data_IF_767902134430
#
_entry.id   IF_767902134430
#
_cell.length_a   1.000
_cell.length_b   1.000
_cell.length_c   1.000
_cell.angle_alpha   90.00
_cell.angle_beta   90.00
_cell.angle_gamma   90.00
#
_symmetry.space_group_name_H-M   'P 1'
#
loop_
_entity.id
_entity.type
_entity.pdbx_description
1 polymer ?
#
# COMPACT_ATOMS: atom_id res chain seq x y z
N UNK A 1 -50.12 40.52 31.18
CA UNK A 1 -49.69 39.52 30.73
C UNK A 1 -49.16 39.52 28.92
N UNK A 2 -47.64 39.08 28.78
CA UNK A 2 -47.06 39.96 27.59
C UNK A 2 -47.65 39.08 26.61
N UNK A 3 -47.76 40.18 25.32
CA UNK A 3 -48.01 39.78 24.09
C UNK A 3 -46.77 39.53 23.07
N UNK A 4 -45.84 38.49 22.83
CA UNK A 4 -44.51 38.19 22.35
C UNK A 4 -44.73 38.96 20.65
N UNK A 5 -43.47 39.73 20.09
CA UNK A 5 -43.17 40.40 19.20
C UNK A 5 -43.28 39.37 17.35
N UNK A 6 -42.60 40.09 16.61
CA UNK A 6 -43.18 40.10 15.17
C UNK A 6 -41.44 39.66 14.56
N UNK A 7 -41.12 39.19 13.86
CA UNK A 7 -39.91 39.21 12.98
C UNK A 7 -39.42 38.18 13.16
N UNK A 8 -38.99 37.37 12.16
CA UNK A 8 -38.18 37.69 10.81
C UNK A 8 -37.92 36.24 9.78
N UNK A 9 -38.26 36.26 9.11
CA UNK A 9 -37.71 36.22 7.56
C UNK A 9 -36.00 35.25 7.52
N UNK A 10 -36.24 34.08 6.90
CA UNK A 10 -34.93 33.74 6.04
C UNK A 10 -33.80 33.77 6.76
N UNK A 11 -33.20 32.38 7.12
CA UNK A 11 -32.19 31.74 7.49
C UNK A 11 -32.48 29.88 6.75
N UNK A 12 -31.83 29.51 5.98
CA UNK A 12 -30.55 29.88 5.09
C UNK A 12 -30.64 28.42 4.75
N UNK A 13 -30.22 28.25 3.09
CA UNK A 13 -29.51 26.64 2.29
C UNK A 13 -28.16 26.73 3.28
N UNK A 14 -27.87 25.34 4.17
CA UNK A 14 -27.40 24.52 4.81
C UNK A 14 -27.48 23.24 4.80
N UNK A 15 -27.54 23.03 3.19
CA UNK A 15 -27.58 21.70 2.39
C UNK A 15 -26.91 21.79 2.20
N UNK A 16 -25.65 22.37 1.57
CA UNK A 16 -24.47 22.22 1.15
C UNK A 16 -23.60 21.10 1.90
N UNK A 17 -24.19 20.07 1.88
CA UNK A 17 -23.15 18.76 1.99
C UNK A 17 -21.94 18.44 0.89
N UNK A 18 -20.86 19.54 1.03
CA UNK A 18 -19.71 19.09 0.84
C UNK A 18 -19.33 17.90 1.11
N UNK A 19 -19.44 16.93 -0.05
CA UNK A 19 -18.94 15.77 0.01
C UNK A 19 -17.18 16.42 -0.63
N UNK A 20 -16.68 16.66 0.17
CA UNK A 20 -15.27 17.03 0.53
C UNK A 20 -14.65 15.48 0.12
N UNK A 21 -14.05 15.29 -1.35
CA UNK A 21 -13.05 14.04 -1.17
C UNK A 21 -11.80 14.11 -0.30
N UNK A 22 -11.93 14.89 0.89
CA UNK A 22 -10.56 14.46 1.83
C UNK A 22 -10.31 13.15 2.31
N UNK A 23 -9.73 12.66 1.21
CA UNK A 23 -9.03 11.41 1.46
C UNK A 23 -7.70 11.91 2.21
N UNK A 24 -7.81 10.56 2.93
CA UNK A 24 -6.70 11.38 4.05
C UNK A 24 -5.37 10.66 3.64
N UNK A 25 -4.35 11.77 3.43
CA UNK A 25 -3.05 11.56 3.25
C UNK A 25 -2.34 10.60 4.11
N UNK A 26 -2.15 8.93 3.16
CA UNK A 26 -1.40 8.45 3.86
C UNK A 26 0.04 7.89 4.50
N UNK A 27 1.05 9.67 3.96
CA UNK A 27 2.32 9.70 4.21
C UNK A 27 2.06 10.54 5.64
N UNK A 28 1.05 10.93 6.17
CA UNK A 28 0.64 11.76 7.69
C UNK A 28 -0.34 11.29 8.55
N UNK A 29 -0.36 9.47 8.15
CA UNK A 29 -1.40 8.66 9.26
C UNK A 29 -0.05 8.38 10.40
N UNK A 30 -0.61 7.94 11.35
CA UNK A 30 0.24 7.81 12.31
C UNK A 30 -0.17 5.94 12.58
N UNK A 31 1.44 5.53 12.54
CA UNK A 31 1.06 3.85 12.51
C UNK A 31 2.66 3.53 13.28
N UNK A 32 2.69 2.45 13.90
CA UNK A 32 3.61 1.67 14.40
C UNK A 32 4.41 1.53 13.48
N UNK A 33 6.10 1.60 13.45
CA UNK A 33 6.67 1.13 12.55
C UNK A 33 7.32 -0.42 12.61
N UNK A 34 7.30 -0.72 11.68
CA UNK A 34 7.18 -2.15 11.35
C UNK A 34 8.98 -2.93 11.21
N UNK A 35 8.96 -4.21 11.80
CA UNK A 35 10.69 -4.44 11.62
C UNK A 35 10.78 -4.39 10.15
N UNK A 36 10.08 -5.00 8.94
CA UNK A 36 10.17 -5.00 7.87
C UNK A 36 11.37 -3.81 7.62
N UNK A 37 10.99 -2.51 7.76
CA UNK A 37 11.03 -1.42 7.55
C UNK A 37 12.47 -1.10 7.85
N UNK A 38 13.52 -1.76 8.53
CA UNK A 38 14.66 -1.53 9.25
C UNK A 38 15.45 -2.75 9.21
N UNK A 39 14.68 -4.28 8.24
CA UNK A 39 15.59 -4.98 7.17
C UNK A 39 16.81 -4.08 6.75
N UNK A 40 17.85 -5.06 6.77
CA UNK A 40 19.26 -4.52 6.70
C UNK A 40 19.30 -5.37 4.73
N UNK A 41 18.30 -5.28 4.34
CA UNK A 41 18.08 -5.86 2.74
C UNK A 41 19.43 -6.01 1.85
N UNK A 42 20.14 -4.97 2.02
CA UNK A 42 21.72 -4.24 1.05
C UNK A 42 22.45 -5.78 1.59
N UNK A 43 22.53 -6.30 2.71
CA UNK A 43 23.51 -7.72 3.03
C UNK A 43 23.15 -9.11 2.81
N UNK A 44 21.44 -8.73 2.57
CA UNK A 44 20.57 -10.28 2.35
C UNK A 44 21.42 -10.91 1.18
N UNK A 45 21.54 -12.05 1.10
CA UNK A 45 21.78 -12.51 -0.08
C UNK A 45 20.34 -13.39 -0.58
N UNK A 46 20.60 -14.17 -1.87
CA UNK A 46 19.19 -14.18 -2.99
C UNK A 46 18.13 -15.05 -2.36
N UNK A 47 18.55 -16.23 -1.53
CA UNK A 47 17.25 -16.71 -0.88
C UNK A 47 16.30 -16.05 0.43
N UNK A 48 17.73 -15.14 1.48
CA UNK A 48 17.05 -14.30 2.49
C UNK A 48 16.41 -13.30 1.86
N UNK A 49 16.84 -12.42 0.42
CA UNK A 49 16.04 -11.67 0.10
C UNK A 49 14.13 -12.37 -0.48
N UNK A 50 14.22 -13.44 -1.18
CA UNK A 50 13.39 -14.24 -1.65
C UNK A 50 12.24 -14.46 -0.34
N UNK A 51 12.57 -14.42 0.71
CA UNK A 51 12.02 -14.91 2.02
C UNK A 51 11.30 -13.68 2.30
N UNK A 52 12.77 -12.29 2.57
CA UNK A 52 11.95 -11.32 2.96
C UNK A 52 10.83 -10.34 2.11
N UNK A 53 10.98 -11.16 0.64
CA UNK A 53 10.03 -10.52 -0.17
C UNK A 53 8.45 -11.63 -0.15
N UNK A 54 8.92 -12.68 0.33
CA UNK A 54 7.23 -13.69 0.85
C UNK A 54 6.76 -13.07 1.83
N UNK A 55 7.72 -12.65 2.95
CA UNK A 55 6.94 -12.08 4.03
C UNK A 55 6.20 -10.91 4.07
N UNK A 56 6.77 -9.97 3.13
CA UNK A 56 6.20 -9.21 2.62
C UNK A 56 4.95 -8.52 1.84
N UNK A 57 5.28 -10.00 0.88
CA UNK A 57 3.59 -10.34 0.40
C UNK A 57 2.23 -11.00 1.59
N UNK A 58 2.77 -11.21 2.59
CA UNK A 58 2.18 -11.62 3.23
C UNK A 58 1.19 -10.51 4.17
N UNK A 59 2.12 -9.57 4.57
CA UNK A 59 1.83 -7.83 5.27
C UNK A 59 0.84 -7.52 4.29
N UNK A 60 1.14 -7.49 2.84
CA UNK A 60 0.39 -6.77 1.98
C UNK A 60 -0.99 -7.20 2.32
N UNK A 61 -1.22 -8.95 2.42
CA UNK A 61 -2.09 -9.80 2.36
C UNK A 61 -3.42 -8.95 3.69
N UNK A 62 -2.23 -8.88 5.25
CA UNK A 62 -2.87 -8.26 6.18
C UNK A 62 -3.63 -6.87 6.35
N UNK A 63 -2.60 -6.09 5.75
CA UNK A 63 -2.79 -4.69 5.31
C UNK A 63 -4.34 -4.19 4.45
N UNK A 64 -3.83 -5.11 3.51
CA UNK A 64 -5.78 -5.11 3.01
C UNK A 64 -6.71 -5.32 3.30
N UNK A 65 -6.75 -6.20 4.20
CA UNK A 65 -8.10 -6.86 4.98
C UNK A 65 -8.32 -6.13 5.95
N UNK A 66 -7.07 -5.14 6.64
CA UNK A 66 -7.43 -4.22 7.80
C UNK A 66 -8.21 -3.02 7.15
N UNK A 67 -7.29 -2.87 6.05
CA UNK A 67 -7.65 -1.47 5.33
C UNK A 67 -6.74 -0.14 5.76
N UNK A 68 -5.37 -0.85 6.28
CA UNK A 68 -4.60 -0.40 6.65
C UNK A 68 -3.50 0.29 5.50
N UNK A 69 -4.16 1.75 5.11
CA UNK A 69 -3.51 2.43 3.62
C UNK A 69 -2.15 2.55 3.56
N UNK A 70 -1.93 3.45 4.91
CA UNK A 70 -0.82 3.77 5.20
C UNK A 70 0.29 2.78 5.25
N UNK A 71 -0.22 1.68 5.61
CA UNK A 71 1.07 0.58 5.69
C UNK A 71 1.57 -0.05 4.16
N UNK A 72 0.42 0.10 3.32
CA UNK A 72 0.50 -0.32 2.03
C UNK A 72 1.47 0.80 1.13
N UNK A 73 1.91 1.78 1.77
CA UNK A 73 2.83 2.51 1.32
C UNK A 73 4.55 2.25 1.76
N UNK A 74 4.79 1.49 3.08
CA UNK A 74 5.79 1.03 3.79
C UNK A 74 6.15 -0.29 3.26
N UNK A 75 5.01 -0.61 2.89
CA UNK A 75 5.20 -1.77 2.27
C UNK A 75 5.83 -1.91 0.52
N UNK A 76 5.56 -0.98 0.00
CA UNK A 76 5.69 -0.26 -1.17
C UNK A 76 7.42 -0.13 -1.29
N UNK A 77 7.89 1.18 -0.42
CA UNK A 77 9.05 1.37 -0.25
C UNK A 77 9.57 0.04 0.15
N UNK A 78 9.22 -0.60 1.00
CA UNK A 78 10.50 -1.76 1.61
C UNK A 78 10.55 -3.14 0.56
N UNK A 79 8.94 -3.04 -0.32
CA UNK A 79 9.25 -4.26 -1.67
C UNK A 79 10.34 -3.92 -2.72
N UNK A 80 10.42 -2.58 -3.03
CA UNK A 80 10.69 -1.58 -4.17
C UNK A 80 12.45 -2.05 -3.96
N UNK A 81 12.70 -1.97 -2.82
CA UNK A 81 14.13 -1.58 -1.84
C UNK A 81 14.76 -3.08 -2.02
N UNK A 82 13.99 -3.96 -1.67
CA UNK A 82 14.41 -5.56 -1.45
C UNK A 82 14.01 -5.59 -3.11
N UNK A 83 13.34 -5.37 -3.83
CA UNK A 83 13.56 -6.09 -5.46
C UNK A 83 14.43 -5.50 -6.31
N UNK A 84 15.11 -4.23 -6.00
CA UNK A 84 16.17 -3.47 -6.15
C UNK A 84 17.78 -4.43 -5.65
N UNK A 85 17.35 -4.67 -4.50
CA UNK A 85 18.57 -5.83 -4.06
C UNK A 85 18.57 -6.65 -4.94
N UNK A 86 17.55 -7.50 -5.05
CA UNK A 86 17.65 -8.70 -5.87
C UNK A 86 18.33 -8.77 -7.23
N UNK A 87 17.51 -7.90 -7.94
CA UNK A 87 17.86 -7.60 -9.02
C UNK A 87 19.65 -7.74 -9.78
N UNK A 88 20.00 -7.51 -9.45
CA UNK A 88 21.88 -7.46 -9.58
C UNK A 88 21.92 -9.21 -9.34
N UNK A 89 21.54 -9.88 -8.13
CA UNK A 89 21.84 -11.22 -7.68
C UNK A 89 20.91 -12.21 -8.77
N UNK A 90 20.35 -11.79 -9.52
CA UNK A 90 18.85 -12.82 -10.12
C UNK A 90 19.58 -12.78 -12.00
N UNK A 91 19.72 -14.27 -11.84
CA UNK A 91 19.66 -14.85 -13.36
C UNK A 91 19.31 -13.80 -14.47
N UNK A 92 19.54 -13.47 -15.73
CA UNK A 92 18.99 -12.34 -16.53
C UNK A 92 17.94 -12.56 -17.44
N UNK A 93 17.53 -14.27 -16.71
CA UNK A 93 16.31 -14.27 -17.63
C UNK A 93 15.17 -13.81 -16.24
N UNK A 94 15.20 -13.87 -15.23
CA UNK A 94 14.55 -13.24 -14.10
C UNK A 94 14.26 -11.72 -14.00
N UNK A 95 15.03 -10.60 -14.67
CA UNK A 95 14.95 -9.26 -14.60
C UNK A 95 13.72 -8.94 -14.92
N UNK A 96 12.98 -9.27 -16.31
CA UNK A 96 11.88 -8.60 -16.45
C UNK A 96 10.56 -9.09 -15.35
N UNK A 97 10.78 -10.29 -14.51
CA UNK A 97 9.68 -10.32 -13.74
C UNK A 97 9.86 -9.79 -12.40
N UNK A 98 11.13 -9.45 -12.01
CA UNK A 98 11.58 -8.16 -11.17
C UNK A 98 11.20 -7.16 -11.47
N UNK A 99 10.81 -6.88 -12.19
CA UNK A 99 10.77 -5.12 -12.89
C UNK A 99 9.12 -5.15 -12.80
N UNK A 100 8.47 -6.37 -13.27
CA UNK A 100 7.21 -6.33 -12.88
C UNK A 100 6.54 -6.49 -11.46
N UNK A 101 7.59 -7.11 -10.74
CA UNK A 101 7.15 -6.87 -9.45
C UNK A 101 7.52 -5.63 -8.55
N UNK A 102 8.13 -4.54 -9.49
CA UNK A 102 8.57 -3.61 -8.84
C UNK A 102 7.05 -2.05 -9.46
N UNK A 103 6.72 -2.56 -10.83
CA UNK A 103 5.85 -1.99 -11.22
C UNK A 103 4.32 -2.53 -9.89
N UNK A 104 4.24 -3.24 -9.89
CA UNK A 104 2.96 -3.91 -8.96
C UNK A 104 3.15 -3.10 -7.35
N UNK A 105 4.46 -2.78 -6.49
CA UNK A 105 4.75 -2.24 -5.64
C UNK A 105 4.88 -0.64 -5.51
N UNK A 106 4.97 -0.52 -6.63
CA UNK A 106 4.49 0.92 -6.88
C UNK A 106 3.15 1.45 -6.84
N UNK A 107 2.09 0.62 -8.10
CA UNK A 107 0.90 0.26 -7.62
C UNK A 107 -0.17 0.33 -6.00
N UNK A 108 1.01 -0.92 -5.44
CA UNK A 108 0.53 -0.43 -4.13
C UNK A 108 -0.01 0.75 -2.85
N UNK A 109 1.09 1.34 -3.54
CA UNK A 109 1.37 2.73 -3.05
C UNK A 109 -0.32 3.58 -3.33
N UNK A 110 -0.41 3.52 -5.11
CA UNK A 110 -1.30 4.25 -5.16
C UNK A 110 -2.70 3.37 -4.94
N UNK A 111 -2.95 2.49 -4.24
CA UNK A 111 -3.94 1.78 -4.09
C UNK A 111 -4.31 2.61 -2.54
N UNK A 112 -3.29 2.36 -1.88
CA UNK A 112 -3.29 3.21 -0.43
C UNK A 112 -3.75 4.30 -0.69
N UNK A 113 -3.38 5.30 -1.60
CA UNK A 113 -3.35 6.69 -1.87
C UNK A 113 -5.06 7.41 -2.08
N UNK A 114 -5.65 6.03 -3.20
CA UNK A 114 -6.84 6.25 -3.07
C UNK A 114 -7.92 5.28 -2.55
N UNK A 115 -7.33 4.91 -0.86
CA UNK A 115 -8.05 4.64 -0.28
C UNK A 115 -8.73 3.03 -0.96
N UNK A 116 -8.57 2.62 -1.94
CA UNK A 116 -9.14 1.43 -2.83
C UNK A 116 -8.97 0.05 -2.38
N UNK A 117 -9.88 -0.63 -1.93
CA UNK A 117 -9.76 -1.59 -0.99
C UNK A 117 -9.84 -3.11 -2.08
N UNK A 118 -10.69 -2.94 -3.35
CA UNK A 118 -10.92 -4.00 -4.39
C UNK A 118 -9.75 -3.67 -4.81
N UNK A 119 -9.06 -2.67 -5.39
CA UNK A 119 -7.74 -2.75 -6.88
C UNK A 119 -6.78 -3.05 -5.33
N UNK A 120 -6.47 -2.92 -4.02
CA UNK A 120 -5.74 -3.46 -2.66
C UNK A 120 -5.59 -5.17 -3.34
N UNK A 121 -6.98 -5.70 -3.16
CA UNK A 121 -7.34 -7.08 -3.03
C UNK A 121 -6.67 -7.46 -4.40
N UNK A 122 -6.78 -6.89 -5.55
CA UNK A 122 -6.25 -7.21 -6.68
C UNK A 122 -4.69 -7.49 -6.75
N UNK A 123 -4.43 -6.46 -6.35
CA UNK A 123 -2.66 -6.39 -6.30
C UNK A 123 -2.29 -7.09 -5.30
N UNK A 124 -2.96 -7.43 -4.29
CA UNK A 124 -2.67 -8.37 -3.30
C UNK A 124 -1.88 -9.73 -3.58
N UNK A 125 -3.34 -10.05 -4.34
CA UNK A 125 -3.32 -11.76 -5.49
C UNK A 125 -2.74 -11.63 -6.62
N UNK A 126 -2.23 -10.52 -7.39
CA UNK A 126 -1.63 -10.58 -8.08
C UNK A 126 0.52 -10.63 -7.50
N UNK A 127 0.62 -9.91 -6.54
CA UNK A 127 1.34 -10.03 -5.77
C UNK A 127 1.86 -11.60 -5.46
N UNK A 128 1.48 -11.71 -4.57
CA UNK A 128 1.67 -13.52 -4.53
C UNK A 128 1.43 -14.32 -5.58
N UNK A 129 0.87 -14.19 -6.56
CA UNK A 129 0.76 -14.88 -8.02
C UNK A 129 2.66 -14.82 -8.18
N UNK A 130 2.54 -13.85 -8.94
CA UNK A 130 4.39 -13.33 -9.30
C UNK A 130 5.14 -13.61 -8.65
N UNK A 131 5.08 -13.62 -7.17
CA UNK A 131 5.75 -14.33 -6.75
C UNK A 131 6.30 -15.34 -6.15
N UNK A 132 5.40 -16.25 -6.20
CA UNK A 132 5.32 -17.74 -6.13
C UNK A 132 5.79 -18.02 -7.72
N UNK A 133 5.63 -17.38 -9.06
CA UNK A 133 6.18 -17.99 -10.06
C UNK A 133 7.62 -17.27 -10.00
N UNK A 134 8.15 -16.47 -9.24
CA UNK A 134 9.76 -16.06 -8.96
C UNK A 134 10.40 -16.93 -8.30
N UNK A 135 9.70 -17.52 -7.65
CA UNK A 135 10.10 -18.19 -6.25
C UNK A 135 10.84 -19.75 -7.02
N UNK A 136 9.46 -20.30 -7.74
CA UNK A 136 9.87 -21.67 -8.55
C UNK A 136 11.15 -21.28 -9.99
N UNK A 137 10.91 -19.99 -10.20
CA UNK A 137 12.19 -19.84 -11.09
C UNK A 137 13.09 -19.80 -10.78
N UNK A 138 13.62 -19.40 -9.46
CA UNK A 138 15.09 -19.54 -8.58
C UNK A 138 15.37 -21.12 -8.45
N UNK A 139 14.33 -21.97 -8.21
CA UNK A 139 14.65 -23.08 -7.74
C UNK A 139 15.38 -24.04 -9.50
#
# INVERSE_FOLDING_TARGET
MKSIFILSFLAGLALLSACSDNQLDIHSIERETQAYESAPVQTMNTGELLEHIQNLAETMTLATQNEQYAEMHHLEIALTKALITLEPQAPAKLKPSIETLKIIAAKIHGAGHDQNKSMAATLDTTLKERIAQLLQAFE
#
